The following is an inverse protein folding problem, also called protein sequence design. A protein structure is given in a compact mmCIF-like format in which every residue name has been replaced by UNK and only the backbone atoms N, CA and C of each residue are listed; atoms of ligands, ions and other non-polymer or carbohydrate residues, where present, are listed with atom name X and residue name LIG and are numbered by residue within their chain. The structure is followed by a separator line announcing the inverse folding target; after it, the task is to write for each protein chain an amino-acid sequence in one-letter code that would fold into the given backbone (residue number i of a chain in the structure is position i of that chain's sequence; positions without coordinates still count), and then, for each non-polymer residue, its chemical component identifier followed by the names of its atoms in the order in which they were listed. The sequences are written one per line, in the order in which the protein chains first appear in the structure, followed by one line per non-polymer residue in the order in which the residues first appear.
data_IF_741772195158
#
_entry.id   IF_741772195158
#
_cell.length_a   1.000
_cell.length_b   1.000
_cell.length_c   1.000
_cell.angle_alpha   90.00
_cell.angle_beta   90.00
_cell.angle_gamma   90.00
#
_symmetry.space_group_name_H-M   'P 1'
#
loop_
_entity.id
_entity.type
_entity.pdbx_description
1 polymer ?
#
# COMPACT_ATOMS: atom_id res chain seq x y z
N UNK A 1 -20.84 -33.61 15.14
CA UNK A 1 -19.71 -32.71 14.56
C UNK A 1 -20.36 -32.35 12.99
N UNK A 2 -20.71 -31.14 13.62
CA UNK A 2 -21.66 -29.95 12.64
C UNK A 2 -20.50 -29.10 11.67
N UNK A 3 -20.60 -29.97 10.11
CA UNK A 3 -19.58 -29.75 9.13
C UNK A 3 -20.78 -27.71 8.71
N UNK A 4 -19.79 -27.11 8.99
CA UNK A 4 -20.43 -25.49 8.23
C UNK A 4 -21.08 -25.79 6.89
N UNK A 5 -22.03 -25.29 6.05
CA UNK A 5 -21.97 -25.63 4.88
C UNK A 5 -20.69 -24.42 3.55
N UNK A 6 -20.84 -25.39 2.46
CA UNK A 6 -19.83 -24.45 2.02
C UNK A 6 -19.97 -22.94 1.57
N UNK A 7 -19.10 -22.17 1.60
CA UNK A 7 -19.51 -20.32 1.69
C UNK A 7 -20.17 -20.56 0.02
N UNK A 8 -20.65 -19.81 -0.23
CA UNK A 8 -21.39 -19.53 -1.69
C UNK A 8 -20.34 -18.54 -2.54
N UNK A 9 -19.96 -19.27 -4.00
CA UNK A 9 -19.31 -18.79 -4.87
C UNK A 9 -19.72 -18.32 -5.57
N UNK A 10 -19.66 -17.40 -6.67
CA UNK A 10 -20.00 -16.34 -7.75
C UNK A 10 -18.99 -16.11 -8.64
N UNK A 11 -19.33 -16.10 -9.62
CA UNK A 11 -18.68 -15.82 -11.06
C UNK A 11 -18.38 -13.76 -10.60
N UNK A 12 -16.94 -13.59 -10.58
CA UNK A 12 -17.29 -12.06 -10.90
C UNK A 12 -16.01 -12.03 -11.94
N UNK A 13 -16.40 -10.83 -12.94
CA UNK A 13 -15.57 -10.36 -13.96
C UNK A 13 -14.39 -8.96 -13.25
N UNK A 14 -13.93 -8.93 -13.44
CA UNK A 14 -12.64 -7.92 -12.76
C UNK A 14 -12.86 -7.23 -13.66
N UNK A 15 -13.27 -5.76 -13.38
CA UNK A 15 -13.02 -4.36 -14.01
C UNK A 15 -11.66 -3.87 -14.41
N UNK A 16 -10.68 -4.28 -14.04
CA UNK A 16 -9.39 -3.75 -14.24
C UNK A 16 -8.83 -4.78 -15.45
N UNK A 17 -8.59 -5.94 -15.41
CA UNK A 17 -8.24 -7.37 -16.08
C UNK A 17 -9.03 -7.95 -16.73
N UNK A 18 -9.86 -7.69 -16.96
CA UNK A 18 -11.62 -8.05 -17.23
C UNK A 18 -11.54 -9.65 -17.26
N UNK A 19 -10.99 -10.28 -16.72
CA UNK A 19 -10.94 -11.65 -16.54
C UNK A 19 -11.95 -11.77 -15.48
N UNK A 20 -12.27 -13.27 -15.80
CA UNK A 20 -13.56 -13.85 -14.30
C UNK A 20 -12.91 -14.72 -13.95
N UNK A 21 -13.27 -14.68 -12.03
CA UNK A 21 -13.05 -15.36 -11.05
C UNK A 21 -14.12 -16.39 -10.32
N UNK A 22 -14.13 -17.17 -10.24
CA UNK A 22 -15.21 -18.06 -9.15
C UNK A 22 -14.42 -17.30 -7.36
N UNK A 23 -15.14 -17.30 -7.13
CA UNK A 23 -14.54 -16.49 -5.43
C UNK A 23 -15.70 -16.70 -4.56
N UNK A 24 -15.57 -16.93 -3.52
CA UNK A 24 -16.12 -16.80 -2.11
C UNK A 24 -17.11 -15.33 -2.17
N UNK A 25 -18.19 -15.14 -1.95
CA UNK A 25 -19.18 -14.20 -1.94
C UNK A 25 -18.60 -12.65 -1.42
N UNK A 26 -17.97 -13.34 0.07
CA UNK A 26 -16.79 -12.64 0.91
C UNK A 26 -15.52 -11.64 0.72
N UNK A 27 -15.47 -12.58 -0.75
CA UNK A 27 -14.35 -12.01 -1.27
C UNK A 27 -14.19 -11.34 -2.67
N UNK A 28 -14.25 -9.94 -2.70
CA UNK A 28 -14.72 -8.79 -3.53
C UNK A 28 -13.37 -8.46 -4.17
N UNK A 29 -12.23 -9.08 -3.82
CA UNK A 29 -10.36 -8.80 -4.53
C UNK A 29 -10.62 -9.58 -5.59
N UNK A 30 -9.83 -9.12 -6.65
CA UNK A 30 -9.44 -9.89 -8.17
C UNK A 30 -8.07 -10.38 -7.53
N UNK A 31 -8.01 -11.99 -7.57
CA UNK A 31 -7.46 -12.48 -7.40
C UNK A 31 -5.51 -11.99 -8.19
N UNK A 32 -5.25 -11.67 -9.68
CA UNK A 32 -4.59 -11.41 -10.54
C UNK A 32 -4.06 -9.42 -9.83
N UNK A 33 -5.06 -8.71 -9.51
CA UNK A 33 -5.40 -7.23 -9.77
C UNK A 33 -5.45 -6.96 -8.36
N UNK A 34 -5.28 -7.45 -6.87
CA UNK A 34 -5.76 -7.28 -6.21
C UNK A 34 -6.79 -5.47 -5.72
N UNK A 35 -7.88 -5.66 -6.80
CA UNK A 35 -8.67 -4.56 -6.96
C UNK A 35 -9.88 -4.75 -6.11
N UNK A 36 -10.79 -4.33 -5.40
CA UNK A 36 -11.99 -4.46 -4.96
C UNK A 36 -13.03 -3.67 -6.08
N UNK A 37 -13.68 -4.62 -6.57
CA UNK A 37 -15.04 -4.39 -7.81
C UNK A 37 -15.69 -3.31 -7.39
N UNK A 38 -15.59 -3.40 -5.92
CA UNK A 38 -16.84 -1.99 -5.25
C UNK A 38 -16.57 -0.69 -5.52
N UNK A 39 -15.27 -0.07 -6.49
CA UNK A 39 -15.93 0.70 -6.29
C UNK A 39 -16.14 1.49 -7.71
N UNK A 40 -17.55 1.90 -7.94
CA UNK A 40 -17.72 2.39 -9.04
C UNK A 40 -16.79 3.92 -9.58
N UNK A 41 -16.04 3.21 -10.63
CA UNK A 41 -15.77 4.82 -11.36
C UNK A 41 -16.38 5.86 -11.67
N UNK A 42 -16.38 6.43 -11.04
CA UNK A 42 -17.06 7.83 -11.73
C UNK A 42 -16.08 8.28 -12.23
N UNK A 43 -17.10 8.73 -13.69
CA UNK A 43 -16.35 9.08 -15.38
C UNK A 43 -15.62 10.47 -15.20
N UNK A 44 -14.76 10.97 -15.66
CA UNK A 44 -13.70 12.13 -16.07
C UNK A 44 -14.94 13.25 -16.41
N UNK A 45 -16.23 12.98 -16.70
CA UNK A 45 -16.84 13.68 -17.14
C UNK A 45 -18.43 14.26 -15.95
N UNK A 46 -17.89 13.06 -15.17
CA UNK A 46 -18.66 13.60 -13.94
C UNK A 46 -18.08 14.35 -12.76
N UNK A 47 -16.90 14.26 -13.20
CA UNK A 47 -15.51 14.86 -11.63
C UNK A 47 -16.47 16.72 -12.05
N UNK A 48 -16.01 17.14 -13.43
CA UNK A 48 -16.08 18.08 -13.59
C UNK A 48 -17.58 19.20 -13.49
N UNK A 49 -18.46 18.50 -13.52
CA UNK A 49 -20.46 18.56 -13.73
C UNK A 49 -20.76 17.97 -12.20
N UNK A 50 -20.47 18.26 -11.20
CA UNK A 50 -21.29 17.23 -9.73
C UNK A 50 -20.95 19.40 -9.22
N UNK A 51 -22.29 19.55 -8.63
CA UNK A 51 -22.20 21.00 -7.68
C UNK A 51 -21.65 19.89 -6.23
N UNK A 52 -20.76 21.01 -5.61
CA UNK A 52 -20.02 20.56 -4.38
C UNK A 52 -21.40 20.24 -3.17
N UNK A 53 -21.30 18.83 -2.92
CA UNK A 53 -22.42 18.27 -2.32
C UNK A 53 -21.41 18.81 -0.61
N UNK A 54 -21.86 19.80 -0.47
CA UNK A 54 -21.95 19.98 1.50
C UNK A 54 -21.67 18.52 1.82
N UNK A 55 -20.73 18.71 2.50
CA UNK A 55 -20.46 17.21 3.41
C UNK A 55 -20.54 17.68 4.79
N UNK A 56 -21.98 17.73 5.52
CA UNK A 56 -21.62 18.64 6.84
C UNK A 56 -20.64 17.78 7.67
N UNK A 57 -19.77 18.34 8.17
CA UNK A 57 -18.53 17.58 8.67
C UNK A 57 -18.90 19.11 10.07
N UNK A 58 -18.20 18.16 11.33
CA UNK A 58 -17.71 19.02 12.56
C UNK A 58 -17.12 19.63 12.57
N UNK A 59 -17.58 20.97 13.12
CA UNK A 59 -16.94 22.49 13.34
C UNK A 59 -15.35 22.11 13.32
N UNK A 60 -14.58 22.29 12.91
CA UNK A 60 -13.34 23.28 13.60
C UNK A 60 -12.70 24.12 12.56
N UNK A 61 -12.54 25.49 13.04
CA UNK A 61 -12.08 26.88 12.98
C UNK A 61 -10.61 26.24 11.88
N UNK A 62 -10.32 26.47 10.49
CA UNK A 62 -9.82 27.15 9.84
C UNK A 62 -9.20 26.90 8.48
N UNK A 63 -9.37 28.43 7.63
CA UNK A 63 -9.06 28.84 6.32
C UNK A 63 -8.47 28.15 5.56
N UNK A 64 -8.38 27.16 5.61
CA UNK A 64 -6.90 26.34 4.75
C UNK A 64 -7.55 24.87 3.70
N UNK A 65 -8.62 24.52 3.75
CA UNK A 65 -9.21 23.24 3.40
C UNK A 65 -9.09 22.82 2.07
N UNK A 66 -8.54 23.88 1.08
CA UNK A 66 -8.21 23.76 -0.68
C UNK A 66 -7.18 23.43 -0.51
N UNK A 67 -6.19 23.57 -0.22
CA UNK A 67 -4.90 22.78 0.27
C UNK A 67 -4.53 21.38 0.01
N UNK A 68 -5.03 20.96 1.13
CA UNK A 68 -5.18 19.44 1.12
C UNK A 68 -5.71 18.46 1.54
N UNK A 69 -5.46 17.24 0.61
CA UNK A 69 -6.66 16.29 0.79
C UNK A 69 -6.24 15.16 1.69
N UNK A 70 -6.99 13.96 2.28
CA UNK A 70 -6.45 12.68 3.35
C UNK A 70 -5.99 12.37 2.05
N UNK A 71 -5.10 11.71 2.30
CA UNK A 71 -4.41 10.63 1.91
C UNK A 71 -5.52 9.23 1.80
N UNK A 72 -5.53 8.45 0.69
CA UNK A 72 -6.00 7.36 1.28
C UNK A 72 -5.17 5.88 0.17
N UNK A 73 -4.11 5.20 0.85
CA UNK A 73 -3.36 3.94 0.22
C UNK A 73 -4.18 3.66 -0.67
N UNK A 74 -3.30 2.82 -1.36
CA UNK A 74 -4.16 1.92 -2.42
C UNK A 74 -4.95 0.83 -1.76
N UNK A 75 -6.30 0.58 -1.65
CA UNK A 75 -7.10 -0.61 -0.80
C UNK A 75 -6.08 -1.87 -1.20
N UNK A 76 -5.50 -2.37 -1.82
CA UNK A 76 -4.85 -3.06 -2.66
C UNK A 76 -4.86 -4.41 -1.62
N UNK A 77 -4.82 -4.14 0.11
CA UNK A 77 -4.36 -5.77 0.87
C UNK A 77 -5.25 -5.46 2.24
N UNK A 78 -6.98 -5.11 2.09
CA UNK A 78 -7.44 -4.58 3.38
C UNK A 78 -6.85 -4.11 4.52
N UNK A 79 -5.68 -3.65 4.30
CA UNK A 79 -4.98 -3.35 6.08
C UNK A 79 -5.26 -2.12 6.65
N UNK A 80 -4.99 -2.23 7.81
CA UNK A 80 -5.30 -1.24 8.74
C UNK A 80 -4.76 0.08 8.37
N UNK A 81 -5.95 1.07 8.83
CA UNK A 81 -5.47 2.30 8.30
C UNK A 81 -4.38 2.63 9.15
N UNK A 82 -3.35 3.45 8.58
CA UNK A 82 -1.96 4.29 9.17
C UNK A 82 -2.58 4.56 10.27
N UNK A 83 -2.38 4.62 11.36
CA UNK A 83 -2.40 5.67 12.93
C UNK A 83 -2.25 7.00 12.67
N UNK A 84 -1.20 7.54 12.52
CA UNK A 84 -0.91 8.62 11.47
C UNK A 84 -2.34 9.42 10.86
N UNK A 85 -2.72 10.45 10.91
CA UNK A 85 -3.11 11.55 9.44
C UNK A 85 -2.06 11.76 8.71
N UNK A 86 -2.58 11.00 7.61
CA UNK A 86 -1.54 11.31 6.15
C UNK A 86 -2.64 12.29 5.28
N UNK A 87 -1.50 13.25 4.82
CA UNK A 87 -2.45 14.09 3.58
C UNK A 87 -1.73 14.42 2.86
N UNK A 88 -1.73 14.52 1.60
CA UNK A 88 -1.34 15.24 0.22
C UNK A 88 -1.76 16.13 -0.59
N UNK A 89 -1.10 17.10 -1.08
CA UNK A 89 -1.87 18.06 -1.49
C UNK A 89 -2.79 17.99 -2.57
N UNK A 90 -3.95 18.69 -2.65
CA UNK A 90 -5.05 18.30 -3.61
C UNK A 90 -4.56 18.20 -5.08
N UNK A 91 -3.12 18.64 -5.57
CA UNK A 91 -2.98 18.69 -6.93
C UNK A 91 -2.50 17.58 -7.12
N UNK A 92 -1.71 16.78 -6.20
CA UNK A 92 -1.33 15.36 -6.34
C UNK A 92 -2.01 14.64 -6.02
N UNK A 93 -3.37 14.50 -5.22
CA UNK A 93 -4.46 13.66 -5.25
C UNK A 93 -5.11 13.11 -6.56
N UNK A 94 -5.28 14.22 -7.65
CA UNK A 94 -5.43 14.06 -8.89
C UNK A 94 -4.89 13.10 -9.74
N UNK A 95 -3.66 13.22 -9.17
CA UNK A 95 -2.55 12.13 -9.86
C UNK A 95 -2.68 10.48 -9.71
N UNK A 96 -2.84 9.59 -10.65
CA UNK A 96 -2.81 8.19 -9.96
C UNK A 96 -1.80 7.78 -10.33
N UNK A 97 -1.54 6.90 -8.85
CA UNK A 97 -0.18 5.65 -8.94
C UNK A 97 -0.32 5.36 -9.67
N UNK A 98 1.27 4.67 -10.45
CA UNK A 98 1.13 3.71 -11.36
C UNK A 98 0.44 2.21 -10.68
N UNK A 99 0.45 1.31 -11.52
CA UNK A 99 -0.13 0.28 -11.11
C UNK A 99 1.37 -0.42 -10.48
N UNK A 100 0.57 -1.29 -8.94
CA UNK A 100 1.40 -2.08 -8.50
C UNK A 100 1.22 -3.37 -9.27
N UNK A 101 1.95 -4.32 -9.66
CA UNK A 101 2.04 -5.83 -10.05
C UNK A 101 2.80 -6.78 -9.33
N UNK A 102 3.82 -6.36 -8.11
CA UNK A 102 3.73 -7.07 -7.44
C UNK A 102 3.16 -7.50 -5.97
N UNK A 103 3.21 -8.84 -6.22
CA UNK A 103 2.20 -9.93 -5.48
C UNK A 103 3.14 -10.20 -4.32
N UNK A 104 3.35 -9.18 -2.94
CA UNK A 104 4.63 -9.66 -1.96
C UNK A 104 3.85 -11.17 -1.74
N UNK A 105 4.96 -11.75 -0.94
CA UNK A 105 4.61 -12.87 -0.08
C UNK A 105 4.35 -13.28 0.99
N UNK A 106 5.22 -12.43 1.82
CA UNK A 106 5.22 -12.31 3.46
C UNK A 106 4.67 -10.55 4.06
N UNK A 107 4.89 -9.94 3.02
CA UNK A 107 4.62 -8.31 3.70
C UNK A 107 2.81 -8.26 3.62
N UNK A 108 1.93 -9.46 3.17
CA UNK A 108 0.24 -9.51 3.37
C UNK A 108 -0.03 -9.62 4.93
N UNK A 109 1.08 -10.89 5.85
CA UNK A 109 0.93 -10.15 7.03
C UNK A 109 1.63 -9.87 7.53
N UNK A 110 2.39 -8.81 7.16
CA UNK A 110 3.07 -7.94 8.09
C UNK A 110 2.38 -7.07 9.07
N UNK A 111 2.77 -6.12 10.28
CA UNK A 111 2.06 -5.07 10.69
C UNK A 111 2.02 -3.60 9.77
N UNK A 112 1.93 -3.41 8.67
CA UNK A 112 2.33 -2.28 7.76
C UNK A 112 0.99 -2.14 7.51
N UNK A 113 0.97 -0.74 7.67
CA UNK A 113 -0.08 0.08 7.03
C UNK A 113 -0.47 0.42 5.62
N UNK A 114 -1.61 0.71 5.16
CA UNK A 114 -2.05 0.58 3.72
C UNK A 114 -0.85 1.12 2.75
N UNK A 115 -0.64 1.93 3.57
CA UNK A 115 0.49 3.16 2.76
C UNK A 115 1.94 2.75 3.13
N UNK A 116 2.25 2.08 4.05
CA UNK A 116 3.58 1.14 3.85
C UNK A 116 3.39 0.38 3.43
N UNK A 117 2.80 -0.51 2.85
CA UNK A 117 2.59 -1.66 2.00
C UNK A 117 2.84 -1.58 1.38
N UNK A 118 1.95 -0.54 0.31
CA UNK A 118 2.04 0.02 -1.11
C UNK A 118 3.09 0.84 -1.52
N UNK A 119 3.73 1.69 -0.68
CA UNK A 119 5.09 2.05 -0.64
C UNK A 119 6.06 0.71 -0.86
N UNK A 120 6.19 -0.32 -0.50
CA UNK A 120 6.93 -1.71 -0.07
C UNK A 120 6.49 -2.33 -1.85
N UNK A 121 5.24 -2.64 -1.65
CA UNK A 121 4.99 -3.54 -3.16
C UNK A 121 5.50 -2.44 -4.20
N UNK A 122 5.73 -0.88 -4.10
CA UNK A 122 6.33 -0.58 -5.36
C UNK A 122 7.78 -0.28 -5.83
N UNK A 123 8.53 -0.59 -4.54
CA UNK A 123 10.02 -0.87 -4.30
C UNK A 123 10.34 -2.30 -4.66
N UNK A 124 9.49 -3.11 -4.37
CA UNK A 124 10.15 -4.35 -4.53
C UNK A 124 9.92 -4.75 -6.28
N UNK A 125 8.16 -4.16 -6.50
CA UNK A 125 8.37 -4.40 -8.41
C UNK A 125 9.64 -3.93 -8.89
N UNK A 126 10.21 -2.33 -8.56
CA UNK A 126 11.33 -1.49 -8.86
C UNK A 126 12.42 -2.86 -8.58
N UNK A 127 13.01 -3.53 -7.76
CA UNK A 127 14.03 -4.01 -7.11
C UNK A 127 13.64 -5.58 -7.98
N UNK A 128 12.76 -5.66 -9.41
CA UNK A 128 12.61 -6.86 -10.05
C UNK A 128 13.21 -6.46 -11.51
N UNK A 129 13.44 -5.14 -11.78
CA UNK A 129 14.32 -4.63 -12.82
C UNK A 129 15.50 -4.08 -12.83
N UNK A 130 16.23 -4.38 -13.57
CA UNK A 130 17.82 -4.40 -14.19
C UNK A 130 17.81 -2.67 -15.03
N UNK A 131 19.07 -2.39 -14.85
CA UNK A 131 19.65 -1.22 -14.92
C UNK A 131 20.55 -1.12 -16.48
N UNK A 132 21.09 -0.53 -17.09
CA UNK A 132 21.87 -0.82 -18.18
C UNK A 132 23.25 -1.56 -18.07
N UNK A 133 23.61 -1.37 -16.67
CA UNK A 133 24.55 -1.96 -16.24
C UNK A 133 24.28 -3.27 -15.71
N UNK A 134 23.18 -4.14 -15.18
CA UNK A 134 23.18 -5.08 -15.13
C UNK A 134 22.68 -4.55 -13.14
N UNK A 135 22.79 -4.17 -12.60
CA UNK A 135 22.38 -3.40 -11.30
C UNK A 135 21.15 -3.74 -11.13
N UNK A 136 20.61 -4.21 -10.06
CA UNK A 136 18.90 -3.40 -9.22
C UNK A 136 18.82 -2.44 -9.56
N UNK A 137 17.45 -1.93 -10.29
CA UNK A 137 17.39 -0.54 -10.09
C UNK A 137 16.70 -0.51 -8.38
N UNK A 138 17.29 1.20 -7.95
CA UNK A 138 16.99 2.17 -6.77
C UNK A 138 15.38 2.18 -6.68
N UNK A 139 14.86 2.76 -5.61
CA UNK A 139 13.94 3.01 -5.46
C UNK A 139 14.22 4.43 -4.05
N UNK A 140 13.22 5.40 -4.68
CA UNK A 140 13.75 7.08 -3.28
C UNK A 140 12.17 7.02 -3.04
N UNK A 141 12.02 6.71 -1.13
CA UNK A 141 10.97 6.89 -0.50
C UNK A 141 10.58 8.60 0.15
N UNK A 142 9.90 8.80 -0.32
CA UNK A 142 10.40 10.51 -0.31
C UNK A 142 8.75 10.99 0.78
N UNK A 143 8.62 9.58 1.25
CA UNK A 143 7.23 10.55 2.18
C UNK A 143 7.47 11.35 3.68
N UNK A 144 6.89 11.92 4.08
CA UNK A 144 7.19 13.25 5.24
C UNK A 144 7.30 12.15 6.37
N UNK A 145 7.60 12.92 7.18
CA UNK A 145 7.71 12.36 8.91
C UNK A 145 6.37 11.50 9.23
N UNK A 146 6.79 10.85 10.05
CA UNK A 146 5.70 10.09 10.85
C UNK A 146 4.92 8.87 10.06
N UNK A 147 5.15 8.40 8.65
CA UNK A 147 4.78 7.94 7.91
C UNK A 147 5.50 6.23 8.10
N UNK A 148 6.14 6.34 9.00
CA UNK A 148 6.87 5.33 9.65
C UNK A 148 7.64 4.48 7.83
N UNK A 149 8.73 5.29 7.46
CA UNK A 149 9.33 5.06 6.36
C UNK A 149 10.80 3.67 7.27
N UNK A 150 10.75 4.26 8.14
CA UNK A 150 11.83 2.46 9.12
C UNK A 150 11.11 1.09 8.47
N UNK A 151 10.03 1.44 9.41
CA UNK A 151 8.99 0.35 9.16
C UNK A 151 8.53 -0.61 7.19
N UNK A 152 8.62 0.64 6.71
CA UNK A 152 8.58 0.14 4.91
C UNK A 152 9.70 -0.50 4.79
N UNK A 153 11.00 0.28 4.85
CA UNK A 153 12.09 -0.17 4.44
C UNK A 153 12.24 -1.98 5.22
N UNK A 154 11.94 -1.68 6.51
CA UNK A 154 12.33 -3.53 7.02
C UNK A 154 11.36 -4.14 6.59
N UNK A 155 10.23 -3.54 6.24
CA UNK A 155 9.03 -4.78 5.19
C UNK A 155 9.78 -5.44 4.28
N UNK A 156 10.52 -4.51 3.62
CA UNK A 156 11.31 -4.29 2.19
C UNK A 156 12.21 -5.24 2.26
N UNK A 157 13.23 -5.50 3.56
CA UNK A 157 14.26 -6.16 3.62
C UNK A 157 13.53 -7.86 3.87
N UNK A 158 12.67 -7.77 4.74
CA UNK A 158 12.41 -8.96 5.21
C UNK A 158 11.54 -9.60 3.71
N UNK A 159 10.77 -8.94 2.87
CA UNK A 159 10.61 -9.55 1.58
C UNK A 159 11.43 -10.28 0.48
N UNK A 160 12.58 -8.99 0.12
CA UNK A 160 13.85 -9.58 -0.15
C UNK A 160 14.52 -10.48 0.50
N UNK A 161 14.76 -10.78 1.31
CA UNK A 161 15.39 -12.06 2.34
C UNK A 161 14.58 -13.30 2.41
N UNK A 162 12.92 -13.25 2.01
CA UNK A 162 12.43 -14.60 1.60
C UNK A 162 12.37 -14.73 0.21
N UNK A 163 12.75 -13.65 -1.23
CA UNK A 163 13.30 -14.00 -2.10
C UNK A 163 14.60 -14.29 -2.41
N UNK A 164 15.50 -14.70 -1.59
CA UNK A 164 16.90 -15.22 -1.21
C UNK A 164 17.69 -14.46 -1.14
N UNK A 165 17.55 -12.85 -1.44
CA UNK A 165 18.52 -12.17 -0.93
C UNK A 165 18.98 -11.39 -0.12
N UNK A 166 19.71 -12.19 0.67
CA UNK A 166 20.13 -12.71 1.99
C UNK A 166 21.39 -11.21 2.70
N UNK A 167 21.28 -10.43 1.53
CA UNK A 167 22.59 -9.08 2.19
C UNK A 167 21.71 -7.55 1.96
N UNK A 168 21.79 -7.22 3.33
CA UNK A 168 21.30 -6.32 3.46
C UNK A 168 22.11 -5.16 4.37
N UNK A 169 22.34 -3.74 3.67
CA UNK A 169 22.95 -2.90 4.04
C UNK A 169 22.17 -1.66 4.93
N UNK A 170 22.02 -1.22 6.74
CA UNK A 170 20.90 -0.32 6.35
C UNK A 170 22.07 0.90 6.84
N UNK A 171 21.96 2.37 6.40
CA UNK A 171 23.33 3.04 6.79
C UNK A 171 22.30 4.59 7.65
N UNK A 172 22.84 4.86 8.70
CA UNK A 172 21.95 5.89 9.33
C UNK A 172 22.69 6.70 9.46
N UNK A 173 21.80 8.39 9.54
CA UNK A 173 23.20 9.89 10.13
C UNK A 173 23.81 9.54 10.87
N UNK A 174 23.34 8.88 12.49
CA UNK A 174 23.25 9.08 14.07
C UNK A 174 23.14 7.49 14.02
N UNK A 175 23.89 7.43 15.26
CA UNK A 175 24.06 5.83 15.92
C UNK A 175 22.43 5.89 16.81
N UNK A 176 21.82 6.58 17.12
CA UNK A 176 20.76 6.90 18.05
C UNK A 176 19.46 6.01 17.46
N UNK A 177 19.72 5.88 15.63
CA UNK A 177 18.46 5.40 15.21
C UNK A 177 18.76 4.01 15.24
N UNK A 178 20.05 2.94 15.50
CA UNK A 178 20.24 2.03 15.44
C UNK A 178 19.29 1.11 15.90
N UNK A 179 18.66 1.61 17.38
CA UNK A 179 17.26 1.07 18.24
C UNK A 179 15.90 1.16 17.56
N UNK A 180 15.84 2.44 16.76
CA UNK A 180 14.74 2.17 15.61
C UNK A 180 15.35 1.16 14.69
N UNK A 181 15.97 1.19 14.01
CA UNK A 181 16.11 -0.04 13.32
C UNK A 181 15.76 -1.31 13.12
N UNK A 182 16.22 -1.58 14.54
CA UNK A 182 15.96 -2.63 15.34
C UNK A 182 14.81 -2.94 15.82
N UNK A 183 13.84 -2.08 15.80
CA UNK A 183 12.28 -1.68 16.42
C UNK A 183 11.68 -2.19 15.35
N UNK A 184 12.21 -1.96 13.77
CA UNK A 184 11.23 -1.56 12.53
C UNK A 184 11.39 -3.17 12.42
N UNK A 185 12.46 -3.68 12.40
CA UNK A 185 12.88 -5.27 12.12
C UNK A 185 11.88 -6.20 12.64
N UNK A 186 11.89 -5.71 14.06
CA UNK A 186 10.90 -7.38 15.27
C UNK A 186 9.83 -6.53 14.47
N UNK A 187 9.14 -5.00 14.56
CA UNK A 187 7.85 -4.96 14.20
C UNK A 187 7.47 -5.63 12.75
N UNK A 188 8.58 -5.60 11.90
CA UNK A 188 8.04 -6.73 11.09
C UNK A 188 7.82 -8.49 10.73
N UNK A 189 8.62 -8.75 11.63
CA UNK A 189 8.91 -10.01 12.06
C UNK A 189 10.04 -10.66 11.22
N UNK A 190 11.16 -9.92 11.23
CA UNK A 190 12.50 -9.87 10.67
C UNK A 190 13.51 -10.10 11.79
N UNK A 191 13.42 -10.28 13.24
CA UNK A 191 14.35 -10.53 14.00
C UNK A 191 15.58 -11.30 13.64
N UNK A 192 15.80 -12.05 12.86
CA UNK A 192 16.78 -13.09 12.55
C UNK A 192 17.74 -12.22 11.76
N UNK A 193 17.44 -11.59 10.92
CA UNK A 193 18.47 -10.22 9.99
C UNK A 193 19.03 -9.41 11.34
N UNK A 194 20.05 -9.47 11.06
CA UNK A 194 21.14 -8.96 11.33
C UNK A 194 22.14 -8.04 10.48
#
# INVERSE_FOLDING_TARGET
MSTSPPNPTLPRKCSDCKKTFILPTSCVVCPLCLQDDNFMAMTETEFLNQPLKEVEDHKDDSSDTTLFTKYRGAKLYRKPRHPGRIIETAFLSGVKLPRGTYVPNILHNSSLSGIQLEAAVHICQRHTQKIGNGATAGFLLGDGTGVGKGRTIAGVIRENWSHGRKKSLWISSNSILNLDVRRDLDDVGASSIS
#
